data_IF_733303026270
#
_entry.id   IF_733303026270
#
_cell.length_a   1.000
_cell.length_b   1.000
_cell.length_c   1.000
_cell.angle_alpha   90.00
_cell.angle_beta   90.00
_cell.angle_gamma   90.00
#
_symmetry.space_group_name_H-M   'P 1'
#
loop_
_entity.id
_entity.type
_entity.pdbx_description
1 polymer ?
#
# COMPACT_ATOMS: atom_id res chain seq x y z
N UNK A 1 -12.29 26.97 0.78
CA UNK A 1 -11.52 25.85 0.19
C UNK A 1 -12.03 24.69 0.01
N UNK A 2 -11.74 24.34 -1.67
CA UNK A 2 -12.38 23.24 -1.68
C UNK A 2 -11.72 22.37 -1.88
N UNK A 3 -11.77 20.40 -1.18
CA UNK A 3 -10.47 19.53 -1.00
C UNK A 3 -10.65 18.48 -2.15
N UNK A 4 -9.66 18.42 -3.22
CA UNK A 4 -9.65 17.81 -4.48
C UNK A 4 -8.68 16.58 -4.00
N UNK A 5 -9.18 15.28 -4.13
CA UNK A 5 -8.55 14.34 -4.04
C UNK A 5 -7.39 14.26 -5.20
N UNK A 6 -6.06 14.38 -4.63
CA UNK A 6 -4.93 14.25 -5.77
C UNK A 6 -4.95 13.00 -6.66
N UNK A 7 -5.37 12.34 -6.66
CA UNK A 7 -5.07 10.87 -6.85
C UNK A 7 -6.56 10.74 -8.50
N UNK A 8 -7.48 11.26 -7.89
CA UNK A 8 -8.87 11.48 -8.53
C UNK A 8 -8.28 12.44 -9.81
N UNK A 9 -7.87 13.51 -9.18
CA UNK A 9 -7.47 14.48 -9.92
C UNK A 9 -6.35 14.16 -11.16
N UNK A 10 -5.44 13.36 -10.95
CA UNK A 10 -4.62 12.59 -12.12
C UNK A 10 -4.95 11.73 -12.64
N UNK A 11 -5.99 11.19 -12.47
CA UNK A 11 -7.14 10.00 -13.10
C UNK A 11 -7.96 10.72 -14.20
N UNK A 12 -7.73 12.32 -14.14
CA UNK A 12 -8.97 13.13 -14.93
C UNK A 12 -10.04 13.39 -14.44
N UNK A 13 -10.31 13.16 -12.86
CA UNK A 13 -12.04 13.08 -12.40
C UNK A 13 -11.49 14.22 -11.45
N UNK A 14 -12.87 15.16 -11.40
CA UNK A 14 -12.41 16.55 -10.31
C UNK A 14 -12.10 16.01 -8.96
N UNK A 15 -12.60 14.93 -8.08
CA UNK A 15 -12.22 14.50 -7.07
C UNK A 15 -12.85 15.89 -6.13
N UNK A 16 -13.58 16.40 -6.34
CA UNK A 16 -14.25 17.02 -4.93
C UNK A 16 -14.35 15.76 -3.65
N UNK A 17 -13.75 16.45 -2.74
CA UNK A 17 -14.33 15.57 -1.47
C UNK A 17 -15.53 16.60 -0.52
N UNK A 18 -14.81 17.49 -0.59
CA UNK A 18 -15.44 18.62 0.29
C UNK A 18 -15.20 19.77 0.56
N UNK A 19 -15.13 20.64 1.96
CA UNK A 19 -15.04 22.06 1.73
C UNK A 19 -14.48 22.24 3.13
N UNK A 20 -13.29 22.92 3.15
CA UNK A 20 -13.29 23.64 4.80
C UNK A 20 -12.94 25.19 4.83
N UNK A 21 -13.11 25.56 5.88
CA UNK A 21 -13.33 27.15 5.95
C UNK A 21 -11.88 28.12 5.94
N UNK A 22 -11.55 28.56 5.33
CA UNK A 22 -13.46 29.95 5.15
C UNK A 22 -13.66 29.39 3.97
N UNK A 23 -14.79 29.34 3.97
CA UNK A 23 -15.77 29.38 2.79
C UNK A 23 -15.82 29.98 1.55
N UNK A 24 -15.60 31.40 1.97
CA UNK A 24 -15.64 32.12 0.64
C UNK A 24 -13.86 32.11 -0.07
N UNK A 25 -12.96 31.22 0.34
CA UNK A 25 -11.93 31.11 -0.28
C UNK A 25 -11.85 30.17 -0.93
N UNK A 26 -11.72 30.09 -2.74
CA UNK A 26 -12.51 29.16 -4.17
C UNK A 26 -10.98 28.32 -4.13
N UNK A 27 -10.10 28.63 -3.49
CA UNK A 27 -8.62 27.65 -3.62
C UNK A 27 -8.88 26.46 -3.48
N UNK A 28 -8.10 25.42 -3.80
CA UNK A 28 -7.75 24.50 -4.06
C UNK A 28 -7.04 23.83 -2.69
N UNK A 29 -7.54 22.61 -1.87
CA UNK A 29 -6.13 21.87 -1.13
C UNK A 29 -6.21 20.73 -1.99
N UNK A 30 -5.68 19.80 -1.50
CA UNK A 30 -5.54 18.60 -2.25
C UNK A 30 -5.34 17.63 -0.91
N UNK A 31 -6.08 16.38 -1.19
CA UNK A 31 -6.15 15.16 0.00
C UNK A 31 -6.11 14.21 -1.10
N UNK A 32 -6.65 12.56 -0.29
CA UNK A 32 -6.86 11.62 -0.99
C UNK A 32 -8.25 10.75 -0.47
N UNK A 33 -9.24 10.82 -0.96
CA UNK A 33 -10.61 10.20 -1.28
C UNK A 33 -10.45 9.10 -0.55
N UNK A 34 -11.67 8.59 0.39
CA UNK A 34 -11.74 7.44 0.92
C UNK A 34 -11.33 6.27 0.08
N UNK A 35 -11.74 5.76 -1.35
CA UNK A 35 -11.56 5.14 -2.17
C UNK A 35 -10.29 4.62 -2.25
N UNK A 36 -9.94 5.80 -2.73
CA UNK A 36 -8.04 5.96 -2.90
C UNK A 36 -6.98 5.69 -1.72
N UNK A 37 -8.02 5.81 -0.55
CA UNK A 37 -7.16 5.28 0.81
C UNK A 37 -7.32 4.06 1.10
N UNK A 38 -8.30 3.09 0.89
CA UNK A 38 -8.53 1.99 0.55
C UNK A 38 -7.44 1.19 -0.06
N UNK A 39 -7.06 1.80 -1.33
CA UNK A 39 -6.14 1.23 -2.38
C UNK A 39 -4.82 1.42 -2.13
N UNK A 40 -4.70 2.32 -1.63
CA UNK A 40 -3.21 2.41 -0.60
C UNK A 40 -2.96 1.32 0.06
N UNK A 41 -4.16 1.39 1.13
CA UNK A 41 -4.06 0.66 2.39
C UNK A 41 -3.78 -1.31 1.96
N UNK A 42 -4.62 -1.46 0.91
CA UNK A 42 -4.54 -2.72 0.10
C UNK A 42 -3.34 -2.79 0.01
N UNK A 43 -2.68 -1.94 -1.42
CA UNK A 43 -1.10 -2.25 -1.84
C UNK A 43 -0.14 -2.34 -0.41
N UNK A 44 -0.29 -2.00 0.08
CA UNK A 44 0.45 -1.98 1.78
C UNK A 44 0.73 -3.31 2.37
N UNK A 45 -0.83 -3.75 2.53
CA UNK A 45 -0.85 -5.14 3.53
C UNK A 45 -0.02 -6.09 2.51
N UNK A 46 -0.58 -6.08 0.95
CA UNK A 46 -0.07 -6.99 0.09
C UNK A 46 1.58 -7.14 -0.01
N UNK A 47 2.18 -5.59 0.44
CA UNK A 47 3.58 -5.93 0.30
C UNK A 47 4.39 -6.67 1.83
N UNK A 48 3.36 -6.22 3.08
CA UNK A 48 3.54 -6.97 3.90
C UNK A 48 3.86 -8.01 3.95
N UNK A 49 2.72 -8.99 3.12
CA UNK A 49 2.41 -10.07 3.50
C UNK A 49 3.71 -10.90 2.66
N UNK A 50 3.86 -10.38 1.30
CA UNK A 50 4.97 -10.81 0.29
C UNK A 50 6.16 -10.81 0.96
N UNK A 51 6.96 -10.05 2.07
CA UNK A 51 7.88 -9.99 2.37
C UNK A 51 8.29 -10.94 4.01
N UNK A 52 7.07 -11.56 4.48
CA UNK A 52 6.60 -12.30 5.23
C UNK A 52 6.98 -13.81 4.91
N UNK A 53 5.74 -13.73 3.74
CA UNK A 53 5.95 -14.86 2.86
C UNK A 53 8.01 -15.41 2.56
N UNK A 54 8.34 -14.37 2.20
CA UNK A 54 9.55 -14.75 1.91
C UNK A 54 10.78 -14.54 2.91
N UNK A 55 10.45 -14.10 4.02
CA UNK A 55 11.27 -14.54 5.55
C UNK A 55 10.86 -15.54 6.09
N UNK A 56 9.57 -16.35 5.87
CA UNK A 56 9.32 -17.35 6.27
C UNK A 56 10.07 -18.49 5.63
N UNK A 57 9.93 -18.32 4.07
CA UNK A 57 10.88 -19.28 3.20
C UNK A 57 12.22 -19.66 3.93
N UNK A 58 12.77 -17.85 3.73
CA UNK A 58 14.15 -18.27 3.95
C UNK A 58 14.08 -18.37 5.36
N UNK A 59 13.66 -18.86 6.13
CA UNK A 59 14.17 -20.23 7.71
C UNK A 59 13.69 -21.26 7.43
N UNK A 60 12.80 -22.37 6.18
CA UNK A 60 13.14 -23.22 5.91
C UNK A 60 13.95 -23.71 4.74
N UNK A 61 14.78 -22.74 3.93
CA UNK A 61 16.02 -22.89 3.59
C UNK A 61 17.32 -23.50 3.67
N UNK A 62 17.32 -22.90 4.89
CA UNK A 62 18.88 -23.58 5.85
C UNK A 62 18.20 -24.82 6.62
N UNK A 63 17.06 -25.53 6.76
CA UNK A 63 16.98 -26.72 7.19
C UNK A 63 16.43 -27.78 5.90
N UNK A 64 16.48 -27.10 5.10
CA UNK A 64 15.90 -28.07 3.96
C UNK A 64 17.35 -29.16 4.21
N UNK A 65 18.51 -27.79 3.59
CA UNK A 65 20.00 -27.97 3.56
C UNK A 65 20.59 -28.98 4.21
N UNK A 66 20.49 -28.52 5.29
CA UNK A 66 20.66 -29.23 6.71
C UNK A 66 20.27 -31.14 6.62
N UNK A 67 19.26 -31.61 6.33
CA UNK A 67 18.39 -32.32 5.93
C UNK A 67 18.64 -33.42 4.56
N UNK A 68 18.96 -32.65 3.41
CA UNK A 68 19.64 -33.22 2.48
C UNK A 68 21.34 -33.64 2.18
N UNK A 69 22.11 -32.61 3.07
CA UNK A 69 23.26 -33.01 3.12
C UNK A 69 24.10 -33.97 4.20
N UNK A 70 22.74 -34.28 5.25
CA UNK A 70 23.01 -35.53 6.25
C UNK A 70 22.60 -36.66 5.38
N UNK A 71 21.93 -36.98 4.40
CA UNK A 71 21.47 -38.04 3.65
C UNK A 71 22.58 -38.42 2.54
N UNK A 72 22.95 -37.38 1.50
CA UNK A 72 24.16 -37.86 1.38
C UNK A 72 25.90 -38.44 1.96
N UNK A 73 25.61 -38.70 3.13
CA UNK A 73 27.26 -39.20 3.92
C UNK A 73 26.58 -40.22 4.91
N UNK A 74 25.68 -41.12 4.32
CA UNK A 74 25.24 -42.23 4.53
C UNK A 74 25.38 -42.73 3.73
#
# INVERSE_FOLDING_TARGET
MRIICSWCRREGDIGLIGEKAPLEDFRETHSICKAHQITVQARWRDGVYVLEQKRERRKVSPSLKKKILRKKAM
#
